data_IF_181971066611
#
_entry.id   IF_181971066611
#
_cell.length_a   1.000
_cell.length_b   1.000
_cell.length_c   1.000
_cell.angle_alpha   90.00
_cell.angle_beta   90.00
_cell.angle_gamma   90.00
#
_symmetry.space_group_name_H-M   'P 1'
#
loop_
_entity.id
_entity.type
_entity.pdbx_description
1 polymer ?
#
# COMPACT_ATOMS: atom_id res chain seq x y z
N UNK A 1 16.33 7.27 15.32
CA UNK A 1 14.86 7.78 14.99
C UNK A 1 14.86 9.29 14.73
N UNK A 2 15.35 10.25 15.37
CA UNK A 2 15.51 11.90 15.44
C UNK A 2 15.81 12.27 13.79
N UNK A 3 16.71 11.13 13.40
CA UNK A 3 17.76 12.00 12.21
C UNK A 3 16.90 11.76 10.56
N UNK A 4 15.57 10.83 10.89
CA UNK A 4 14.65 10.91 9.85
C UNK A 4 13.63 11.19 9.56
N UNK A 5 13.24 11.92 8.08
CA UNK A 5 12.04 12.72 7.73
C UNK A 5 10.70 12.61 8.88
N UNK A 6 10.35 13.48 8.72
CA UNK A 6 8.98 13.74 9.42
C UNK A 6 7.81 12.52 9.24
N UNK A 7 8.21 12.48 7.37
CA UNK A 7 7.10 11.71 7.00
C UNK A 7 7.81 9.62 7.16
N UNK A 8 8.82 9.79 7.54
CA UNK A 8 9.59 8.19 7.98
C UNK A 8 8.90 7.85 9.04
N UNK A 9 9.25 9.31 10.66
CA UNK A 9 8.86 9.19 11.80
C UNK A 9 7.72 8.48 12.08
N UNK A 10 6.37 9.21 11.11
CA UNK A 10 5.01 9.16 11.48
C UNK A 10 4.76 7.54 10.59
N UNK A 11 5.62 6.95 9.52
CA UNK A 11 5.31 5.87 9.15
C UNK A 11 6.16 4.57 9.93
N UNK A 12 7.32 4.72 11.30
CA UNK A 12 7.44 3.98 11.77
C UNK A 12 6.54 3.52 12.86
N UNK A 13 5.81 4.75 13.43
CA UNK A 13 5.05 4.79 14.68
C UNK A 13 4.22 3.97 13.86
N UNK A 14 3.33 3.72 12.82
CA UNK A 14 2.35 2.63 12.42
C UNK A 14 2.55 1.28 12.89
N UNK A 15 4.02 0.59 12.84
CA UNK A 15 4.69 -0.32 13.52
C UNK A 15 4.43 -0.33 14.95
N UNK A 16 4.13 0.87 16.28
CA UNK A 16 3.86 0.65 17.21
C UNK A 16 5.08 0.50 17.85
N UNK A 17 6.01 1.48 16.98
CA UNK A 17 7.13 1.42 17.60
C UNK A 17 7.96 2.85 18.27
N UNK A 18 8.18 2.67 19.81
CA UNK A 18 8.34 4.09 20.35
C UNK A 18 9.90 4.20 19.56
N UNK A 19 10.52 5.36 20.04
CA UNK A 19 11.98 5.87 19.83
C UNK A 19 13.14 4.94 20.32
N UNK A 20 12.62 4.24 21.34
CA UNK A 20 14.10 3.56 22.32
C UNK A 20 13.68 2.05 21.09
N UNK A 21 12.43 1.29 21.01
CA UNK A 21 12.03 -0.03 20.43
C UNK A 21 12.21 0.05 19.11
N UNK A 22 12.63 1.26 18.37
CA UNK A 22 13.30 1.56 17.01
C UNK A 22 14.45 1.50 17.10
N UNK A 23 15.37 2.03 17.79
CA UNK A 23 16.71 2.09 17.90
C UNK A 23 17.42 0.61 18.50
N UNK A 24 16.38 0.08 19.25
CA UNK A 24 17.02 -1.06 19.52
C UNK A 24 17.02 -1.77 18.42
N UNK A 25 15.77 -1.83 17.79
CA UNK A 25 15.62 -2.60 16.46
C UNK A 25 16.79 -2.41 15.20
N UNK A 26 17.03 -1.02 15.45
CA UNK A 26 17.70 -1.28 14.54
C UNK A 26 19.39 -1.19 14.62
N UNK A 27 20.03 -1.13 16.19
CA UNK A 27 21.25 -2.06 16.66
C UNK A 27 20.91 -3.72 16.37
N UNK A 28 20.03 -4.39 16.37
CA UNK A 28 19.96 -4.99 16.49
C UNK A 28 20.12 -5.72 14.72
N UNK A 29 19.70 -5.59 14.25
CA UNK A 29 19.29 -4.91 12.37
C UNK A 29 21.48 -5.28 11.91
N UNK A 30 21.64 -3.63 12.53
CA UNK A 30 22.99 -4.04 12.23
C UNK A 30 23.92 -4.59 12.65
N UNK A 31 24.05 -5.33 14.20
CA UNK A 31 24.81 -6.34 14.70
C UNK A 31 24.74 -7.44 14.12
N UNK A 32 23.43 -8.03 13.33
CA UNK A 32 23.14 -9.33 13.28
C UNK A 32 22.59 -9.47 11.78
N UNK A 33 23.05 -8.68 11.12
CA UNK A 33 22.22 -8.84 9.65
C UNK A 33 23.59 -9.56 8.63
N UNK A 34 23.12 -10.94 7.76
CA UNK A 34 23.80 -11.84 7.42
C UNK A 34 23.70 -11.31 6.47
N UNK A 35 25.34 -11.13 5.54
CA UNK A 35 25.66 -10.97 4.51
C UNK A 35 26.10 -12.67 3.74
N UNK A 36 25.89 -13.08 2.75
CA UNK A 36 26.84 -13.99 1.92
C UNK A 36 27.04 -13.69 0.35
N UNK A 37 28.87 -13.73 0.08
CA UNK A 37 29.02 -13.27 -0.93
C UNK A 37 28.39 -12.02 -1.35
N UNK A 38 28.58 -11.03 -0.11
CA UNK A 38 28.52 -9.61 -0.92
C UNK A 38 26.56 -9.45 -0.77
N UNK A 39 25.68 -10.53 -0.82
CA UNK A 39 24.70 -10.05 -0.60
C UNK A 39 23.79 -10.36 0.51
N UNK A 40 23.01 -9.54 0.66
CA UNK A 40 21.88 -9.53 1.86
C UNK A 40 21.17 -10.72 1.89
N UNK A 41 21.48 -11.80 3.14
CA UNK A 41 20.84 -13.03 3.10
C UNK A 41 19.32 -12.99 4.47
N UNK A 42 19.53 -11.69 5.04
CA UNK A 42 18.51 -11.76 6.02
C UNK A 42 19.10 -10.71 7.16
N UNK A 43 18.14 -10.82 8.21
CA UNK A 43 18.69 -9.70 9.59
C UNK A 43 18.59 -10.66 10.63
N UNK A 44 19.02 -11.73 10.59
CA UNK A 44 19.77 -12.67 11.54
C UNK A 44 18.73 -12.99 12.83
N UNK A 45 17.96 -12.85 12.85
CA UNK A 45 16.24 -12.68 13.86
C UNK A 45 16.61 -13.83 15.16
N UNK A 46 17.30 -14.73 14.78
CA UNK A 46 17.19 -15.59 15.51
C UNK A 46 18.37 -15.41 16.94
N UNK A 47 19.36 -14.66 16.51
CA UNK A 47 20.41 -13.99 17.16
C UNK A 47 20.22 -13.07 17.89
N UNK A 48 19.03 -12.56 18.23
CA UNK A 48 18.81 -10.97 18.24
C UNK A 48 17.87 -11.17 20.03
N UNK A 49 18.32 -10.32 20.51
CA UNK A 49 17.56 -10.91 22.20
C UNK A 49 16.22 -10.85 22.42
N UNK A 50 15.65 -11.22 23.10
CA UNK A 50 14.15 -11.69 23.23
C UNK A 50 13.31 -10.52 22.83
N UNK A 51 13.33 -9.38 23.61
CA UNK A 51 13.00 -8.50 23.81
C UNK A 51 12.43 -7.65 22.38
N UNK A 52 14.33 -7.50 21.68
CA UNK A 52 14.08 -6.89 20.21
C UNK A 52 13.55 -7.55 19.58
N UNK A 53 13.27 -8.90 19.93
CA UNK A 53 12.57 -9.61 18.78
C UNK A 53 11.07 -9.87 18.83
N UNK A 54 10.48 -9.91 20.41
CA UNK A 54 9.06 -9.10 20.26
C UNK A 54 8.41 -7.93 19.65
N UNK A 55 9.47 -7.04 19.95
CA UNK A 55 9.08 -5.47 19.62
C UNK A 55 9.02 -5.86 17.74
N UNK A 56 9.87 -6.50 17.57
CA UNK A 56 10.17 -6.58 15.64
C UNK A 56 8.99 -6.95 15.16
N UNK A 57 8.89 -8.20 16.17
CA UNK A 57 7.33 -9.35 15.19
C UNK A 57 6.33 -8.62 15.79
N UNK A 58 6.40 -8.06 16.87
CA UNK A 58 4.93 -7.51 16.69
C UNK A 58 4.28 -6.00 16.13
N UNK A 59 5.74 -5.31 15.90
CA UNK A 59 5.28 -4.31 14.68
C UNK A 59 5.20 -4.88 13.50
N UNK A 60 5.69 -5.72 12.69
CA UNK A 60 5.92 -6.75 11.36
C UNK A 60 4.35 -7.13 11.21
N UNK A 61 3.61 -7.52 12.40
CA UNK A 61 2.05 -8.08 12.37
C UNK A 61 1.59 -6.71 12.07
N UNK A 62 1.31 -5.78 12.98
CA UNK A 62 0.45 -4.77 12.66
C UNK A 62 0.93 -4.30 11.32
N UNK A 63 2.36 -4.63 10.86
CA UNK A 63 2.60 -3.23 9.24
C UNK A 63 1.40 -4.76 8.61
N UNK A 64 1.81 -6.17 8.50
CA UNK A 64 0.88 -6.60 7.82
C UNK A 64 -0.53 -6.93 7.69
N UNK A 65 -0.75 -6.61 9.17
CA UNK A 65 -2.20 -6.60 8.66
C UNK A 65 -2.89 -4.80 8.16
N UNK A 66 -1.86 -3.60 8.05
CA UNK A 66 -2.65 -2.91 7.58
C UNK A 66 -2.45 -2.97 6.09
N UNK A 67 -1.18 -3.70 5.70
CA UNK A 67 -0.96 -3.77 3.88
C UNK A 67 -2.04 -4.65 3.35
N UNK A 68 -2.43 -6.12 4.00
CA UNK A 68 -3.12 -7.07 3.42
C UNK A 68 -4.67 -6.51 3.60
N UNK A 69 -4.97 -5.46 4.14
CA UNK A 69 -6.41 -5.22 4.44
C UNK A 69 -7.28 -5.98 5.20
N UNK A 70 -7.02 -6.96 6.05
CA UNK A 70 -7.40 -7.73 7.31
C UNK A 70 -8.60 -7.18 7.55
N UNK A 71 -9.88 -7.66 7.53
CA UNK A 71 -10.85 -7.09 7.80
C UNK A 71 -11.09 -7.19 9.39
N UNK A 72 -10.56 -6.53 10.11
CA UNK A 72 -10.62 -6.75 11.22
C UNK A 72 -12.23 -6.28 12.29
N UNK A 73 -12.83 -7.03 13.13
CA UNK A 73 -14.62 -6.39 13.31
C UNK A 73 -14.23 -5.14 14.16
N UNK A 74 -13.03 -4.71 14.92
CA UNK A 74 -13.02 -3.89 15.06
C UNK A 74 -12.48 -2.80 14.74
N UNK A 75 -12.70 -2.60 13.12
CA UNK A 75 -12.19 -1.17 12.26
C UNK A 75 -13.79 -0.88 11.43
N UNK A 76 -14.22 -1.92 11.49
CA UNK A 76 -15.56 -1.89 10.50
C UNK A 76 -16.64 -1.59 11.34
N UNK A 77 -17.60 -0.26 10.44
CA UNK A 77 -18.41 0.51 11.13
C UNK A 77 -19.49 -0.58 11.33
N UNK A 78 -19.84 -0.02 12.69
CA UNK A 78 -21.15 -0.76 12.70
C UNK A 78 -22.08 -1.62 12.40
N UNK A 79 -22.22 -0.42 11.57
CA UNK A 79 -23.92 -1.00 10.62
C UNK A 79 -23.64 -1.64 9.59
N UNK A 80 -22.05 -2.01 9.22
CA UNK A 80 -21.79 -3.14 8.69
C UNK A 80 -21.81 -4.54 9.19
N UNK A 81 -21.81 -4.85 10.33
CA UNK A 81 -22.29 -6.23 11.04
C UNK A 81 -23.75 -6.07 11.08
N UNK A 82 -24.84 -5.51 9.96
CA UNK A 82 -26.26 -5.59 9.88
C UNK A 82 -26.12 -6.79 8.91
N UNK A 83 -27.21 -7.84 8.83
CA UNK A 83 -27.43 -8.44 7.72
C UNK A 83 -27.77 -7.57 6.30
N UNK A 84 -28.43 -6.99 6.02
CA UNK A 84 -28.24 -6.18 5.24
C UNK A 84 -27.32 -5.08 4.70
N UNK A 85 -26.40 -4.52 5.56
CA UNK A 85 -25.64 -4.20 5.17
C UNK A 85 -24.35 -5.22 4.38
N UNK A 86 -24.21 -6.33 4.95
CA UNK A 86 -23.36 -7.79 4.83
C UNK A 86 -23.76 -7.67 3.26
N UNK A 87 -24.68 -7.67 2.52
CA UNK A 87 -24.78 -7.86 1.13
C UNK A 87 -24.40 -7.56 0.21
N UNK A 88 -24.85 -6.28 0.50
CA UNK A 88 -24.55 -4.69 -0.04
C UNK A 88 -23.38 -4.10 -0.03
N UNK A 89 -22.23 -4.46 0.91
CA UNK A 89 -20.63 -4.29 1.23
C UNK A 89 -19.79 -5.87 0.62
N UNK A 90 -20.41 -6.79 0.64
CA UNK A 90 -19.86 -8.50 0.85
C UNK A 90 -18.91 -8.21 -0.42
N UNK A 91 -18.67 -7.46 -1.05
CA UNK A 91 -18.28 -7.19 -2.69
C UNK A 91 -17.15 -5.85 -2.59
N UNK A 92 -17.82 -5.25 -1.58
CA UNK A 92 -17.18 -3.55 -1.52
C UNK A 92 -16.26 -3.36 -0.03
N UNK A 93 -15.47 -4.70 0.82
CA UNK A 93 -15.10 -4.94 2.01
C UNK A 93 -13.47 -4.20 1.79
N UNK A 94 -13.40 -5.02 0.89
CA UNK A 94 -12.11 -4.54 0.20
C UNK A 94 -11.61 -3.06 -0.08
N UNK A 95 -12.49 -2.43 -1.17
CA UNK A 95 -12.38 -1.15 -1.03
C UNK A 95 -12.81 -0.25 -0.46
N UNK A 96 -13.15 -0.13 0.83
CA UNK A 96 -13.74 0.58 1.90
C UNK A 96 -12.31 0.31 2.61
N UNK A 97 -11.63 -1.00 3.00
CA UNK A 97 -10.39 -1.25 3.51
C UNK A 97 -9.08 0.06 3.01
N UNK A 98 -9.36 -0.51 1.69
CA UNK A 98 -8.16 0.28 0.78
C UNK A 98 -8.19 2.12 1.52
N UNK A 99 -9.72 2.55 0.98
CA UNK A 99 -9.70 4.17 1.64
C UNK A 99 -8.98 3.98 3.33
N UNK A 100 -9.27 3.15 4.35
CA UNK A 100 -9.44 4.10 5.61
C UNK A 100 -7.93 3.26 5.54
N UNK A 101 -6.95 2.36 4.87
CA UNK A 101 -5.95 1.97 5.99
C UNK A 101 -5.20 2.53 4.60
N UNK A 102 -5.10 2.56 3.25
CA UNK A 102 -4.64 3.47 2.40
C UNK A 102 -4.50 4.84 2.31
N UNK A 103 -5.55 5.41 1.57
CA UNK A 103 -5.67 6.73 1.40
C UNK A 103 -5.92 7.58 2.94
N UNK A 104 -6.62 7.74 3.54
CA UNK A 104 -7.06 8.25 4.82
C UNK A 104 -5.46 8.36 5.40
N UNK A 105 -4.73 7.47 5.53
CA UNK A 105 -3.34 7.11 6.10
C UNK A 105 -2.22 7.82 5.42
N UNK A 106 -2.20 7.98 3.96
CA UNK A 106 -1.31 8.81 3.14
C UNK A 106 -1.88 10.58 3.32
N UNK A 107 -2.93 10.75 3.52
CA UNK A 107 -3.36 11.98 3.67
C UNK A 107 -3.45 12.15 4.66
N UNK A 108 -3.40 11.89 5.57
CA UNK A 108 -2.47 11.95 7.57
C UNK A 108 -1.08 12.51 7.25
N UNK A 109 -0.22 11.39 6.33
CA UNK A 109 1.15 11.62 6.26
C UNK A 109 1.53 13.06 5.85
N UNK A 110 0.70 13.46 4.57
CA UNK A 110 0.57 14.75 3.67
C UNK A 110 0.08 15.77 4.56
N UNK A 111 -0.70 15.92 5.20
CA UNK A 111 -1.22 17.13 6.46
C UNK A 111 0.01 16.93 7.28
N UNK A 112 0.41 15.90 8.04
CA UNK A 112 1.14 15.98 9.24
C UNK A 112 2.74 16.72 8.28
N UNK A 113 2.69 16.61 7.30
CA UNK A 113 4.50 16.66 6.43
C UNK A 113 3.68 18.30 5.64
N UNK A 114 3.04 18.35 6.00
CA UNK A 114 2.49 20.03 5.16
C UNK A 114 2.67 19.65 3.74
N UNK A 115 2.31 18.38 3.30
CA UNK A 115 2.34 18.19 1.81
C UNK A 115 3.56 17.95 1.00
N UNK A 116 4.97 17.81 1.76
CA UNK A 116 6.31 17.82 1.43
C UNK A 116 6.99 15.98 1.43
N UNK A 117 6.12 15.29 1.78
CA UNK A 117 6.14 13.76 1.48
C UNK A 117 6.66 13.40 0.65
N UNK A 118 7.49 12.97 -0.13
CA UNK A 118 7.97 13.02 -1.24
C UNK A 118 7.48 11.37 -1.63
N UNK A 119 8.12 10.47 -0.51
CA UNK A 119 7.42 9.02 -0.89
C UNK A 119 5.82 9.19 -0.99
N UNK A 120 4.79 9.63 -0.85
CA UNK A 120 3.57 9.62 -0.75
C UNK A 120 3.15 10.06 -2.22
N UNK A 121 3.90 10.71 -2.74
CA UNK A 121 3.63 11.09 -4.26
C UNK A 121 4.62 10.13 -5.89
N UNK A 122 5.82 9.49 -4.93
CA UNK A 122 6.24 8.26 -5.77
C UNK A 122 5.31 7.23 -5.77
N UNK A 123 4.51 6.93 -4.43
CA UNK A 123 4.11 5.81 -4.08
C UNK A 123 2.36 6.16 -5.17
N UNK A 124 1.91 7.07 -5.25
CA UNK A 124 0.50 7.41 -5.84
C UNK A 124 0.94 7.40 -7.21
N UNK A 125 1.63 7.82 -7.82
CA UNK A 125 2.86 7.79 -9.22
C UNK A 125 3.03 6.35 -9.62
N UNK A 126 3.50 5.75 -8.77
CA UNK A 126 3.88 4.23 -9.25
C UNK A 126 2.57 3.55 -9.37
N UNK A 127 1.32 3.86 -8.61
CA UNK A 127 0.26 3.33 -8.53
C UNK A 127 -0.57 3.58 -9.71
N UNK A 128 -0.20 4.72 -10.38
CA UNK A 128 -0.52 4.92 -11.85
C UNK A 128 -0.30 4.17 -12.88
N UNK A 129 0.96 4.26 -13.02
CA UNK A 129 1.84 4.03 -13.97
C UNK A 129 1.92 1.87 -14.11
N UNK A 130 1.32 1.72 -12.99
CA UNK A 130 0.99 0.25 -12.74
C UNK A 130 -0.20 -0.37 -13.38
N UNK A 131 -1.01 0.73 -12.80
CA UNK A 131 -2.60 0.50 -13.18
C UNK A 131 -2.72 0.73 -15.15
N UNK A 132 -1.78 2.23 -15.33
CA UNK A 132 -1.60 1.95 -17.04
C UNK A 132 -1.10 0.84 -17.39
N UNK A 133 -0.04 0.55 -17.06
CA UNK A 133 0.71 -0.54 -17.90
C UNK A 133 -0.27 -2.20 -17.75
N UNK A 134 -0.70 -2.46 -16.51
CA UNK A 134 -2.00 -3.58 -16.76
C UNK A 134 -2.93 -3.22 -17.70
N UNK A 135 -3.53 -2.11 -17.85
CA UNK A 135 -4.66 -1.69 -18.67
C UNK A 135 -4.35 -2.00 -19.98
N UNK A 136 -2.68 -1.41 -20.63
CA UNK A 136 -2.53 -1.86 -21.77
C UNK A 136 -2.17 -3.06 -21.82
N UNK A 137 -1.39 -3.48 -21.43
CA UNK A 137 -1.83 -5.62 -21.38
C UNK A 137 -3.04 -6.07 -21.79
N UNK A 138 -3.80 -5.69 -20.82
CA UNK A 138 -5.23 -6.40 -21.11
C UNK A 138 -6.06 -5.58 -22.38
N UNK A 139 -5.99 -4.58 -22.79
CA UNK A 139 -5.93 -4.07 -24.38
C UNK A 139 -5.49 -4.89 -25.22
N UNK A 140 -4.23 -5.03 -25.00
CA UNK A 140 -3.35 -5.95 -26.04
C UNK A 140 -3.75 -7.10 -26.19
N UNK A 141 -4.30 -7.79 -25.11
CA UNK A 141 -4.72 -8.84 -24.85
C UNK A 141 -6.13 -9.38 -25.72
N UNK A 142 -7.29 -8.60 -25.55
CA UNK A 142 -8.34 -8.09 -26.16
C UNK A 142 -8.44 -7.65 -27.38
N UNK A 143 -7.20 -7.09 -28.02
CA UNK A 143 -7.20 -7.12 -29.51
C UNK A 143 -6.83 -8.02 -30.45
N UNK A 144 -6.31 -8.98 -30.00
CA UNK A 144 -5.99 -10.29 -30.45
C UNK A 144 -7.15 -10.86 -31.51
N UNK A 145 -7.17 -11.05 -32.80
CA UNK A 145 -8.32 -11.80 -33.65
C UNK A 145 -8.97 -10.72 -34.08
N UNK A 146 -8.76 -9.26 -34.09
CA UNK A 146 -9.93 -8.12 -34.00
C UNK A 146 -9.70 -7.58 -35.62
N UNK A 147 -10.37 -7.61 -36.36
CA UNK A 147 -9.99 -7.11 -37.89
C UNK A 147 -9.80 -5.41 -38.06
N UNK A 148 -10.21 -4.96 -36.77
CA UNK A 148 -9.75 -3.77 -36.39
C UNK A 148 -8.78 -3.47 -35.36
N UNK A 149 -7.74 -3.84 -35.04
CA UNK A 149 -7.16 -4.25 -33.90
C UNK A 149 -6.39 -2.84 -33.98
N UNK A 150 -5.71 -2.09 -34.76
CA UNK A 150 -4.90 -0.70 -34.91
C UNK A 150 -6.20 0.46 -34.21
N UNK A 151 -7.07 0.62 -35.02
CA UNK A 151 -8.38 1.63 -34.73
C UNK A 151 -8.57 1.17 -32.70
N UNK A 152 -9.01 0.37 -32.66
CA UNK A 152 -9.01 -0.03 -31.24
C UNK A 152 -8.12 0.35 -30.53
N UNK A 153 -6.70 -0.35 -30.62
CA UNK A 153 -5.84 0.13 -29.29
C UNK A 153 -5.47 1.74 -29.67
N UNK A 154 -5.40 2.22 -30.84
CA UNK A 154 -5.59 4.11 -31.27
C UNK A 154 -6.53 4.63 -29.99
N UNK A 155 -7.39 4.22 -30.27
CA UNK A 155 -8.61 4.54 -29.52
C UNK A 155 -8.20 4.63 -27.57
N UNK A 156 -7.91 3.17 -27.33
CA UNK A 156 -8.14 2.28 -26.12
C UNK A 156 -6.89 3.06 -25.40
N UNK A 157 -5.71 3.25 -25.95
CA UNK A 157 -4.69 3.38 -25.48
C UNK A 157 -4.15 5.43 -25.69
N UNK A 158 -4.82 6.08 -26.05
CA UNK A 158 -4.94 7.31 -25.89
C UNK A 158 -4.25 7.85 -24.90
N UNK A 159 -3.67 9.23 -25.08
CA UNK A 159 -2.77 9.74 -23.65
C UNK A 159 -4.15 10.10 -22.66
N UNK A 160 -5.79 10.78 -23.36
CA UNK A 160 -5.95 11.01 -22.43
C UNK A 160 -6.80 9.56 -21.68
N UNK A 161 -7.19 8.86 -22.07
CA UNK A 161 -7.76 7.27 -21.53
C UNK A 161 -6.69 6.59 -20.58
N UNK A 162 -5.32 6.86 -21.39
CA UNK A 162 -4.54 6.45 -20.15
C UNK A 162 -4.23 7.25 -18.59
N UNK A 163 -4.17 8.40 -19.14
CA UNK A 163 -4.18 9.33 -17.82
C UNK A 163 -5.53 9.19 -16.82
N UNK A 164 -7.00 9.09 -17.11
CA UNK A 164 -8.06 8.84 -16.80
C UNK A 164 -7.96 7.07 -16.20
N UNK A 165 -7.51 6.23 -16.57
CA UNK A 165 -8.01 4.93 -16.17
C UNK A 165 -6.24 4.72 -15.31
N UNK A 166 -5.29 5.18 -15.69
CA UNK A 166 -3.90 5.71 -14.06
C UNK A 166 -5.29 6.02 -13.01
N UNK A 167 -5.30 7.08 -12.89
CA UNK A 167 -6.14 7.62 -12.27
C UNK A 167 -7.36 6.86 -11.30
N UNK A 168 -8.52 5.97 -12.39
CA UNK A 168 -9.52 5.63 -11.66
C UNK A 168 -9.20 4.09 -11.11
N UNK A 169 -8.15 3.29 -11.72
CA UNK A 169 -7.93 2.68 -11.48
C UNK A 169 -7.01 2.00 -10.42
N UNK A 170 -6.09 3.04 -9.98
CA UNK A 170 -4.99 3.24 -9.22
C UNK A 170 -5.96 2.63 -7.36
N UNK A 171 -5.08 2.83 -6.62
CA UNK A 171 -5.41 2.10 -5.98
C UNK A 171 -6.47 3.46 -5.00
N UNK A 172 -6.05 4.48 -5.27
CA UNK A 172 -6.74 5.52 -4.50
C UNK A 172 -8.08 6.06 -4.88
N UNK A 173 -7.89 5.90 -5.76
CA UNK A 173 -9.50 6.11 -6.79
C UNK A 173 -10.65 4.79 -6.19
N UNK A 174 -10.36 3.88 -6.00
CA UNK A 174 -11.06 2.67 -5.71
C UNK A 174 -12.54 2.57 -4.99
N UNK A 175 -12.87 4.15 -4.31
CA UNK A 175 -14.14 4.46 -3.43
C UNK A 175 -14.77 5.12 -5.13
N UNK A 176 -14.43 5.72 -5.99
CA UNK A 176 -15.22 6.57 -7.17
C UNK A 176 -15.65 4.99 -7.60
N UNK A 177 -17.21 4.57 -7.68
CA UNK A 177 -17.57 3.58 -8.32
C UNK A 177 -17.56 4.28 -9.90
N UNK A 178 -17.04 2.72 -10.37
CA UNK A 178 -17.35 3.24 -12.13
C UNK A 178 -18.80 3.67 -12.30
N UNK A 179 -18.85 5.10 -12.16
CA UNK A 179 -19.64 5.50 -12.92
C UNK A 179 -18.99 6.28 -14.37
N UNK A 180 -19.09 4.92 -14.93
CA UNK A 180 -19.01 4.85 -16.69
C UNK A 180 -19.16 3.73 -17.30
#
# INVERSE_FOLDING_TARGET
FSKLSKGDQIRYKYFGWNEKEFNEIADQISKHSVYKDGKYQGIGLDNWTPTARSHYSVGMQRFIDRVVQRNDVGTMNRWFTSDYARIITQFRTFTLGSYTKQLMSRLYVLAETRGKDFHTYSAFMASMIGAVQFYAVQQYINSFGRSDQKKFLEKRLSPENLAKIGFLRSSWSSLIPGAI
#
